data_IF_112922875039
#
_entry.id   IF_112922875039
#
_cell.length_a   1.000
_cell.length_b   1.000
_cell.length_c   1.000
_cell.angle_alpha   90.00
_cell.angle_beta   90.00
_cell.angle_gamma   90.00
#
_symmetry.space_group_name_H-M   'P 1'
#
loop_
_entity.id
_entity.type
_entity.pdbx_description
1 polymer ?
#
# COMPACT_ATOMS: atom_id res chain seq x y z
N UNK A 1 17.70 9.95 -11.26
CA UNK A 1 16.07 9.21 -11.41
C UNK A 1 15.37 10.66 -11.51
N UNK A 2 15.20 11.47 -10.55
CA UNK A 2 14.55 12.86 -10.25
C UNK A 2 14.82 13.79 -11.26
N UNK A 3 16.12 13.62 -11.83
CA UNK A 3 16.16 15.06 -12.80
C UNK A 3 16.27 16.34 -11.98
N UNK A 4 16.61 16.11 -10.54
CA UNK A 4 17.20 17.24 -9.64
C UNK A 4 18.66 17.73 -9.88
N UNK A 5 18.82 18.80 -10.09
CA UNK A 5 20.56 19.05 -10.78
C UNK A 5 21.17 20.02 -9.38
N UNK A 6 20.21 20.11 -8.11
CA UNK A 6 20.58 20.25 -6.45
C UNK A 6 20.97 19.56 -6.17
N UNK A 7 22.60 19.60 -5.77
CA UNK A 7 23.40 18.49 -5.18
C UNK A 7 23.35 19.01 -3.62
N UNK A 8 22.88 20.24 -3.08
CA UNK A 8 23.12 20.30 -1.49
C UNK A 8 21.80 19.64 -0.97
N UNK A 9 22.00 18.54 -0.62
CA UNK A 9 21.08 17.71 -0.31
C UNK A 9 20.08 18.57 1.31
N UNK A 10 20.77 19.46 1.93
CA UNK A 10 20.27 20.17 3.23
C UNK A 10 19.61 20.78 2.62
N UNK A 11 19.81 22.06 2.17
CA UNK A 11 19.21 22.88 1.47
C UNK A 11 17.84 22.13 0.67
N UNK A 12 17.70 21.13 0.36
CA UNK A 12 16.59 20.12 -0.36
C UNK A 12 15.63 19.80 0.62
N UNK A 13 15.97 19.56 1.82
CA UNK A 13 15.43 18.86 3.10
C UNK A 13 15.28 20.31 4.20
N UNK A 14 15.31 21.35 3.77
CA UNK A 14 15.16 22.56 4.33
C UNK A 14 13.61 23.04 3.40
N UNK A 15 14.07 23.39 2.44
CA UNK A 15 12.87 24.20 1.25
C UNK A 15 12.09 23.11 1.35
N UNK A 16 11.50 21.54 1.77
CA UNK A 16 10.82 21.16 1.88
C UNK A 16 9.80 21.24 3.25
N UNK A 17 10.95 21.68 4.33
CA UNK A 17 9.84 22.31 5.38
C UNK A 17 9.36 23.76 5.07
N UNK A 18 10.20 24.37 4.52
CA UNK A 18 9.15 25.61 4.15
C UNK A 18 8.31 25.69 3.31
N UNK A 19 8.15 24.94 2.69
CA UNK A 19 6.75 24.30 2.32
C UNK A 19 5.73 23.83 3.03
N UNK A 20 6.04 22.94 4.01
CA UNK A 20 5.23 22.54 5.34
C UNK A 20 4.49 23.45 5.90
N UNK A 21 5.37 24.81 6.17
CA UNK A 21 4.99 25.55 6.84
C UNK A 21 4.30 26.60 6.20
N UNK A 22 4.82 27.21 4.89
CA UNK A 22 4.62 28.25 4.66
C UNK A 22 4.02 28.02 2.94
N UNK A 23 3.83 27.15 2.75
CA UNK A 23 3.66 26.33 1.29
C UNK A 23 4.31 26.92 0.12
N UNK A 24 5.20 27.57 0.62
CA UNK A 24 6.06 28.28 -0.43
C UNK A 24 7.63 27.15 0.06
N UNK A 25 8.29 27.24 -1.40
CA UNK A 25 10.12 26.62 -1.61
C UNK A 25 10.41 26.97 -2.51
N UNK A 26 12.09 26.20 -2.32
CA UNK A 26 12.65 26.33 -3.80
C UNK A 26 11.98 25.51 -4.52
N UNK A 27 12.18 25.59 -6.22
CA UNK A 27 11.36 24.23 -6.88
C UNK A 27 12.50 22.75 -7.33
N UNK A 28 13.45 23.37 -6.37
CA UNK A 28 14.45 21.59 -6.27
C UNK A 28 13.42 20.67 -5.08
N UNK A 29 12.55 21.36 -4.08
CA UNK A 29 11.90 20.69 -3.30
C UNK A 29 10.61 20.60 -3.54
N UNK A 30 10.02 21.26 -4.10
CA UNK A 30 8.48 21.15 -4.94
C UNK A 30 9.03 19.92 -5.95
N UNK A 31 9.99 20.18 -6.59
CA UNK A 31 10.22 19.01 -7.37
C UNK A 31 10.42 17.33 -6.72
N UNK A 32 11.44 17.77 -5.69
CA UNK A 32 11.60 16.37 -5.08
C UNK A 32 10.03 15.99 -4.02
N UNK A 33 9.53 16.82 -3.47
CA UNK A 33 8.16 16.30 -3.21
C UNK A 33 7.35 15.93 -4.19
N UNK A 34 6.96 16.31 -5.22
CA UNK A 34 6.23 15.76 -6.34
C UNK A 34 6.47 14.53 -6.87
N UNK A 35 8.03 14.19 -6.84
CA UNK A 35 8.12 13.38 -8.00
C UNK A 35 8.76 12.39 -6.71
N UNK A 36 8.38 12.24 -5.19
CA UNK A 36 7.92 10.80 -4.63
C UNK A 36 7.35 9.96 -4.94
N UNK A 37 7.71 8.86 -5.23
CA UNK A 37 6.98 7.43 -5.38
C UNK A 37 6.70 6.78 -4.39
N UNK A 38 7.15 6.94 -3.38
CA UNK A 38 6.85 6.68 -2.06
C UNK A 38 7.74 5.02 -1.49
N UNK A 39 8.73 5.09 -2.20
CA UNK A 39 10.03 3.71 -2.32
C UNK A 39 10.05 3.68 -1.22
N UNK A 40 10.08 4.57 -0.26
CA UNK A 40 11.26 4.15 1.38
C UNK A 40 12.66 3.96 1.81
N UNK A 41 12.66 4.33 0.59
CA UNK A 41 14.58 3.87 0.81
C UNK A 41 15.38 5.33 1.50
N UNK A 42 14.05 6.32 1.50
CA UNK A 42 14.43 7.14 2.72
C UNK A 42 14.39 7.22 4.12
N UNK A 43 13.82 5.63 4.42
CA UNK A 43 13.64 5.30 5.85
C UNK A 43 14.89 4.52 6.11
N UNK A 44 15.17 4.30 5.47
CA UNK A 44 16.26 2.89 5.25
C UNK A 44 17.37 3.44 5.71
N UNK A 45 17.94 4.73 5.04
CA UNK A 45 18.82 5.81 5.34
C UNK A 45 18.98 6.68 5.66
N UNK A 46 17.91 7.63 6.72
CA UNK A 46 17.69 8.70 7.68
C UNK A 46 18.89 7.94 8.78
N UNK A 47 19.44 9.16 9.27
CA UNK A 47 20.29 8.62 10.50
C UNK A 47 19.46 9.44 11.84
N UNK A 48 18.48 10.06 11.55
CA UNK A 48 17.46 10.87 12.66
C UNK A 48 16.25 9.88 12.87
N UNK A 49 16.31 9.07 12.30
CA UNK A 49 14.92 8.31 12.26
C UNK A 49 13.77 8.54 12.29
N UNK A 50 13.51 10.07 11.07
CA UNK A 50 12.46 10.15 11.49
C UNK A 50 11.90 9.80 9.81
N UNK A 51 10.60 9.72 9.55
CA UNK A 51 9.88 9.42 8.11
C UNK A 51 9.96 10.60 7.39
N UNK A 52 11.30 10.57 6.35
CA UNK A 52 11.39 11.87 5.27
C UNK A 52 9.64 11.27 4.02
N UNK A 53 9.66 10.03 4.03
CA UNK A 53 8.19 9.78 2.75
C UNK A 53 6.99 10.49 3.68
N UNK A 54 6.97 10.30 4.79
CA UNK A 54 5.44 11.27 5.44
C UNK A 54 5.50 12.71 5.27
N UNK A 55 7.03 13.01 5.84
CA UNK A 55 7.35 14.61 5.15
C UNK A 55 7.10 15.05 3.93
N UNK A 56 7.44 14.50 3.05
CA UNK A 56 7.37 14.70 1.41
C UNK A 56 5.69 14.48 1.14
N UNK A 57 5.18 13.32 1.68
CA UNK A 57 3.25 13.16 1.43
C UNK A 57 2.40 14.37 1.90
N UNK A 58 3.45 14.69 3.58
CA UNK A 58 2.61 16.20 3.52
C UNK A 58 3.04 17.61 2.36
N UNK A 59 4.27 18.08 2.00
CA UNK A 59 4.67 18.86 1.93
C UNK A 59 3.65 18.50 0.49
N UNK A 60 3.85 17.37 -0.09
CA UNK A 60 3.17 17.30 -1.52
C UNK A 60 1.10 17.68 -1.52
N UNK A 61 1.02 17.67 -0.48
CA UNK A 61 -0.14 17.99 0.13
C UNK A 61 -0.79 19.37 0.30
N UNK A 62 -0.26 20.10 1.00
CA UNK A 62 0.05 21.15 1.26
C UNK A 62 0.31 22.05 -0.43
N UNK A 63 1.36 21.78 -1.17
CA UNK A 63 0.92 22.10 -2.58
C UNK A 63 -0.09 21.67 -3.25
N UNK A 64 -0.78 20.69 -2.99
CA UNK A 64 -2.19 20.50 -3.87
C UNK A 64 -3.37 21.31 -2.85
N UNK A 65 -3.27 21.78 -1.98
CA UNK A 65 -4.05 22.27 -1.14
C UNK A 65 -4.06 24.24 -1.67
N UNK A 66 -3.04 24.32 -2.26
CA UNK A 66 -3.11 25.66 -3.08
C UNK A 66 -3.95 25.93 -3.81
N UNK A 67 -4.99 24.70 -5.00
CA UNK A 67 -5.44 24.72 -5.49
C UNK A 67 -6.63 24.95 -5.53
N UNK A 68 -7.67 25.73 -5.79
CA UNK A 68 -9.26 26.18 -5.52
C UNK A 68 -10.07 24.40 -5.06
N UNK A 69 -10.64 24.73 -4.36
CA UNK A 69 -11.52 23.91 -3.37
C UNK A 69 -12.47 23.07 -4.48
N UNK A 70 -13.46 23.32 -5.26
CA UNK A 70 -13.91 22.89 -6.60
C UNK A 70 -12.80 21.91 -7.34
N UNK A 71 -12.00 22.44 -8.29
CA UNK A 71 -10.76 21.99 -8.97
C UNK A 71 -10.25 20.64 -8.26
N UNK A 72 -9.83 20.47 -6.46
CA UNK A 72 -9.28 19.69 -6.09
C UNK A 72 -10.47 18.49 -5.80
N UNK A 73 -11.70 18.52 -5.85
CA UNK A 73 -12.89 17.93 -5.28
C UNK A 73 -13.03 17.27 -6.89
N UNK A 74 -13.55 17.74 -7.63
CA UNK A 74 -13.63 16.90 -9.16
C UNK A 74 -12.13 16.32 -9.48
N UNK A 75 -11.25 17.01 -9.47
CA UNK A 75 -9.65 15.93 -9.81
C UNK A 75 -9.94 14.94 -8.98
N UNK A 76 -10.12 14.69 -7.65
CA UNK A 76 -10.12 13.31 -6.42
C UNK A 76 -11.72 12.87 -7.08
N UNK A 77 -12.55 13.24 -7.63
CA UNK A 77 -13.61 12.28 -8.00
C UNK A 77 -13.90 11.72 -9.12
N UNK A 78 -13.14 12.66 -10.57
CA UNK A 78 -12.19 11.95 -11.42
C UNK A 78 -12.05 10.86 -11.19
N UNK A 79 -10.58 10.98 -10.27
CA UNK A 79 -9.39 10.05 -10.52
C UNK A 79 -10.22 8.88 -9.58
N UNK A 80 -10.95 8.81 -9.04
CA UNK A 80 -11.66 7.63 -7.98
C UNK A 80 -12.63 7.32 -9.06
N UNK A 81 -13.61 7.34 -10.02
CA UNK A 81 -14.69 7.54 -10.92
C UNK A 81 -13.49 6.28 -11.78
N UNK A 82 -12.48 6.92 -12.18
CA UNK A 82 -11.74 6.39 -13.35
C UNK A 82 -10.85 4.97 -12.52
N UNK A 83 -10.36 5.01 -11.73
CA UNK A 83 -9.98 4.05 -11.00
C UNK A 83 -11.32 2.85 -10.84
N UNK A 84 -12.14 3.40 -10.51
CA UNK A 84 -13.67 2.48 -9.78
C UNK A 84 -14.16 1.55 -10.85
N UNK A 85 -14.25 2.57 -12.50
CA UNK A 85 -14.34 1.82 -13.61
C UNK A 85 -13.31 0.77 -13.83
N UNK A 86 -11.86 1.24 -13.95
CA UNK A 86 -11.24 0.46 -14.31
C UNK A 86 -10.91 -1.10 -13.48
N UNK A 87 -11.26 -1.01 -12.27
CA UNK A 87 -10.99 -1.91 -11.29
C UNK A 87 -12.09 -2.96 -11.51
N UNK A 88 -13.36 -2.55 -11.88
CA UNK A 88 -14.49 -3.15 -12.67
C UNK A 88 -14.62 -4.10 -13.37
N UNK A 89 -13.84 -3.63 -14.38
CA UNK A 89 -14.01 -3.95 -15.90
C UNK A 89 -12.77 -4.80 -15.60
N UNK A 90 -11.46 -4.74 -15.25
CA UNK A 90 -10.65 -5.28 -15.20
C UNK A 90 -10.97 -6.93 -14.41
N UNK A 91 -11.49 -6.44 -13.29
CA UNK A 91 -11.50 -7.91 -12.16
C UNK A 91 -12.80 -8.70 -13.11
N UNK A 92 -13.51 -8.43 -13.63
CA UNK A 92 -14.21 -8.77 -14.16
C UNK A 92 -14.08 -9.57 -15.69
N UNK A 93 -12.94 -9.42 -16.00
CA UNK A 93 -12.36 -9.91 -17.45
C UNK A 93 -11.47 -10.87 -17.33
N UNK A 94 -10.91 -11.11 -16.13
CA UNK A 94 -9.98 -11.78 -15.38
C UNK A 94 -11.01 -12.77 -14.11
N UNK A 95 -12.06 -12.79 -13.73
CA UNK A 95 -12.42 -13.97 -13.01
C UNK A 95 -14.18 -13.83 -12.94
N UNK A 96 -14.59 -15.33 -13.12
CA UNK A 96 -15.76 -15.37 -13.30
C UNK A 96 -16.46 -14.80 -11.55
N UNK A 97 -18.13 -14.62 -11.96
CA UNK A 97 -18.53 -14.03 -10.33
C UNK A 97 -18.19 -14.76 -9.18
N UNK A 98 -18.01 -16.07 -8.76
CA UNK A 98 -17.76 -16.78 -8.16
C UNK A 98 -16.52 -16.41 -6.88
N UNK A 99 -15.55 -16.44 -8.06
CA UNK A 99 -13.82 -16.23 -7.38
C UNK A 99 -14.07 -14.64 -7.29
N UNK A 100 -14.72 -13.88 -8.16
CA UNK A 100 -15.05 -12.07 -7.99
C UNK A 100 -15.56 -12.17 -6.26
N UNK A 101 -16.78 -12.86 -5.98
CA UNK A 101 -17.26 -12.64 -4.97
C UNK A 101 -16.53 -13.19 -3.48
N UNK A 102 -15.63 -13.57 -3.47
CA UNK A 102 -14.20 -14.46 -2.82
C UNK A 102 -13.58 -13.18 -2.31
N UNK A 103 -13.29 -11.74 -3.32
CA UNK A 103 -12.47 -11.19 -3.01
C UNK A 103 -12.80 -9.57 -2.54
N UNK A 104 -14.21 -9.58 -3.09
CA UNK A 104 -14.94 -8.18 -3.09
C UNK A 104 -16.60 -8.83 -2.53
N UNK A 105 -16.55 -9.56 -1.69
CA UNK A 105 -18.21 -10.23 -1.03
C UNK A 105 -19.38 -8.94 -0.72
N UNK A 106 -20.22 -9.04 -1.21
CA UNK A 106 -21.47 -8.11 -1.36
C UNK A 106 -22.04 -7.95 0.37
N UNK A 107 -21.96 -9.18 1.10
CA UNK A 107 -22.20 -9.45 1.96
C UNK A 107 -21.59 -10.17 3.01
N UNK A 108 -21.37 -10.14 4.61
CA UNK A 108 -20.76 -11.06 5.29
C UNK A 108 -21.60 -12.03 6.32
N UNK A 109 -21.45 -13.26 6.42
CA UNK A 109 -22.40 -14.09 7.32
C UNK A 109 -21.85 -13.60 8.86
N UNK A 110 -23.52 -13.59 9.25
CA UNK A 110 -23.41 -13.29 10.64
C UNK A 110 -22.27 -14.27 11.27
N UNK A 111 -21.78 -13.77 12.54
CA UNK A 111 -20.45 -14.84 13.11
C UNK A 111 -20.87 -14.51 14.40
N UNK A 112 -21.29 -15.55 15.47
CA UNK A 112 -20.82 -15.49 16.99
C UNK A 112 -19.71 -14.62 17.60
N UNK A 113 -18.16 -15.26 17.01
CA UNK A 113 -17.25 -14.38 17.13
C UNK A 113 -16.55 -13.88 15.97
N UNK A 114 -15.56 -12.79 16.58
CA UNK A 114 -14.88 -12.18 15.58
C UNK A 114 -14.03 -12.88 14.43
N UNK A 115 -14.03 -12.92 13.55
CA UNK A 115 -12.50 -14.00 12.44
C UNK A 115 -11.24 -13.29 13.18
N UNK A 116 -10.23 -14.22 13.53
CA UNK A 116 -8.87 -13.80 13.56
C UNK A 116 -8.42 -12.98 12.90
N UNK A 117 -8.99 -12.67 11.43
CA UNK A 117 -8.26 -11.73 10.19
C UNK A 117 -9.57 -10.99 9.19
N UNK A 118 -9.25 -9.47 8.93
CA UNK A 118 -9.54 -8.80 8.00
C UNK A 118 -8.47 -9.38 7.08
N UNK A 119 -8.66 -9.55 5.74
CA UNK A 119 -8.11 -9.78 4.78
C UNK A 119 -8.74 -8.17 3.62
N UNK A 120 -7.83 -7.50 3.86
CA UNK A 120 -8.08 -6.04 2.82
C UNK A 120 -7.37 -6.20 1.53
N UNK A 121 -8.41 -6.20 0.72
CA UNK A 121 -8.04 -6.26 -0.87
C UNK A 121 -7.69 -5.14 -1.77
N UNK A 122 -8.42 -3.91 -0.95
CA UNK A 122 -8.30 -2.36 -1.45
C UNK A 122 -9.20 -2.35 -2.27
N UNK A 123 -8.77 -1.49 -3.64
CA UNK A 123 -9.02 -1.36 -5.10
C UNK A 123 -8.16 -1.84 -5.52
N UNK A 124 -6.93 -1.62 -5.47
CA UNK A 124 -5.79 -2.44 -6.93
C UNK A 124 -5.73 -3.66 -6.78
N UNK A 125 -6.20 -4.84 -5.64
CA UNK A 125 -5.69 -5.85 -5.69
C UNK A 125 -6.72 -6.35 -6.77
N UNK A 126 -7.59 -6.07 -6.80
CA UNK A 126 -8.50 -7.24 -7.90
C UNK A 126 -8.81 -6.55 -9.08
N UNK A 127 -7.00 -5.65 -9.46
CA UNK A 127 -6.67 -5.36 -11.19
C UNK A 127 -5.41 -7.01 -11.24
N UNK A 128 -5.12 -7.78 -10.00
CA UNK A 128 -3.88 -8.49 -9.88
C UNK A 128 -4.93 -9.82 -8.95
N UNK A 129 -6.65 -10.14 -9.23
CA UNK A 129 -6.63 -10.84 -8.45
C UNK A 129 -6.09 -12.34 -8.02
N UNK A 130 -5.71 -12.51 -9.26
CA UNK A 130 -4.69 -14.24 -8.25
C UNK A 130 -3.62 -13.94 -7.36
N UNK A 131 -3.20 -12.82 -6.67
CA UNK A 131 -2.78 -12.53 -6.09
C UNK A 131 -3.81 -12.91 -4.64
N UNK A 132 -4.93 -12.30 -4.67
CA UNK A 132 -5.90 -12.13 -3.50
C UNK A 132 -6.55 -13.64 -3.30
N UNK A 133 -6.56 -14.45 -4.42
CA UNK A 133 -6.71 -15.86 -4.60
C UNK A 133 -5.91 -16.85 -3.75
N UNK A 134 -4.62 -16.47 -4.29
CA UNK A 134 -3.37 -17.39 -3.44
C UNK A 134 -3.30 -16.93 -2.04
N UNK A 135 -3.56 -15.87 -2.11
CA UNK A 135 -3.61 -15.16 -0.21
C UNK A 135 -4.54 -15.71 0.79
N UNK A 136 -5.95 -16.12 0.30
CA UNK A 136 -7.15 -16.47 0.70
C UNK A 136 -6.84 -18.40 0.57
N UNK A 137 -6.34 -18.62 -0.43
CA UNK A 137 -5.99 -20.28 0.15
C UNK A 137 -5.40 -20.50 1.05
N UNK A 138 -3.51 -19.21 1.01
CA UNK A 138 -2.92 -20.15 2.14
C UNK A 138 -3.52 -19.69 3.32
N UNK A 139 -4.58 -18.72 3.79
CA UNK A 139 -5.21 -18.18 4.62
C UNK A 139 -6.00 -19.74 5.17
N UNK A 140 -6.92 -20.08 4.08
CA UNK A 140 -7.51 -21.57 4.39
C UNK A 140 -6.85 -22.68 4.54
N UNK A 141 -5.66 -22.89 4.11
CA UNK A 141 -4.28 -23.96 4.16
C UNK A 141 -4.41 -23.92 6.07
N UNK A 142 -4.08 -22.34 6.80
CA UNK A 142 -3.42 -22.20 8.05
C UNK A 142 -4.39 -22.33 8.97
N UNK A 143 -6.15 -22.90 8.20
CA UNK A 143 -7.13 -22.60 8.88
C UNK A 143 -7.27 -21.11 10.02
N UNK A 144 -7.28 -20.35 9.40
CA UNK A 144 -7.15 -19.18 9.59
C UNK A 144 -8.87 -18.90 9.43
N UNK A 145 -9.43 -17.67 10.35
CA UNK A 145 -10.94 -17.64 10.34
C UNK A 145 -10.52 -16.23 10.10
N UNK A 146 -10.98 -15.81 8.60
CA UNK A 146 -11.05 -14.58 8.17
C UNK A 146 -12.53 -14.23 7.31
N UNK A 147 -12.65 -12.73 7.21
CA UNK A 147 -13.55 -11.67 6.34
C UNK A 147 -12.78 -11.04 5.52
N UNK A 148 -13.63 -10.74 4.04
CA UNK A 148 -12.77 -10.48 3.48
C UNK A 148 -13.23 -8.83 3.09
N UNK A 149 -12.41 -7.85 3.24
CA UNK A 149 -12.95 -6.25 2.37
C UNK A 149 -12.45 -5.87 1.53
N UNK A 150 -12.94 -5.66 0.00
CA UNK A 150 -12.65 -5.04 -0.82
C UNK A 150 -13.69 -4.45 -1.86
N UNK A 151 -12.66 -4.17 -2.39
CA UNK A 151 -13.36 -3.12 -3.93
C UNK A 151 -13.37 -1.52 -3.26
N UNK A 152 -13.85 -0.75 -4.50
CA UNK A 152 -14.17 0.57 -4.52
C UNK A 152 -14.32 1.23 -2.63
N UNK A 153 -15.87 0.28 -2.35
CA UNK A 153 -16.53 0.79 -1.82
C UNK A 153 -15.61 0.82 -0.25
N UNK A 154 -14.21 0.12 -0.05
CA UNK A 154 -13.69 0.32 0.92
C UNK A 154 -12.25 0.91 0.57
N UNK A 155 -12.36 2.15 0.27
CA UNK A 155 -11.09 2.59 -0.30
C UNK A 155 -10.16 2.92 1.01
N UNK A 156 -8.63 3.08 0.85
CA UNK A 156 -8.08 4.28 1.82
C UNK A 156 -8.34 5.63 1.54
N UNK A 157 -8.84 6.31 0.30
CA UNK A 157 -8.90 7.90 0.61
C UNK A 157 -7.57 8.31 -0.33
N UNK A 158 -6.88 7.65 -0.73
CA UNK A 158 -5.47 7.82 -1.35
C UNK A 158 -5.80 9.06 -2.81
N UNK A 159 -6.55 8.35 -3.47
CA UNK A 159 -6.82 9.73 -4.81
C UNK A 159 -7.77 10.39 -4.61
N UNK A 160 -8.54 10.94 -3.69
CA UNK A 160 -8.87 12.31 -3.09
C UNK A 160 -7.66 12.92 -2.30
N UNK A 161 -7.31 12.31 -2.05
CA UNK A 161 -5.76 12.92 -0.84
C UNK A 161 -4.78 13.69 -1.62
N UNK A 162 -4.16 12.71 -2.87
CA UNK A 162 -3.30 12.97 -3.98
C UNK A 162 -3.87 14.59 -4.54
N UNK A 163 -4.85 14.67 -5.04
CA UNK A 163 -5.29 16.06 -5.63
C UNK A 163 -5.14 17.12 -4.29
N UNK A 164 -5.55 16.98 -3.16
CA UNK A 164 -5.43 17.70 -1.83
C UNK A 164 -7.04 17.83 -1.36
N UNK A 165 -7.93 16.88 -1.99
CA UNK A 165 -9.10 16.71 -1.80
C UNK A 165 -9.60 16.00 -0.46
N UNK A 166 -8.92 16.77 0.68
CA UNK A 166 -8.78 16.24 2.30
C UNK A 166 -10.14 15.17 2.76
N UNK A 167 -11.21 16.35 2.98
CA UNK A 167 -12.35 15.62 3.29
C UNK A 167 -12.82 14.88 2.74
N UNK A 168 -12.87 14.55 1.64
CA UNK A 168 -13.78 12.91 0.58
C UNK A 168 -12.43 12.10 1.21
N UNK A 169 -10.86 12.28 1.03
CA UNK A 169 -10.33 11.44 1.87
C UNK A 169 -10.32 10.61 3.18
N UNK A 170 -10.47 11.46 3.71
CA UNK A 170 -10.71 11.52 5.34
C UNK A 170 -12.06 10.68 5.62
N UNK A 171 -12.86 11.19 4.56
CA UNK A 171 -14.41 10.95 5.12
C UNK A 171 -14.85 9.21 4.61
N UNK A 172 -13.69 8.86 2.97
CA UNK A 172 -13.82 7.38 2.68
C UNK A 172 -13.03 6.51 3.65
N UNK A 173 -11.87 6.96 3.92
CA UNK A 173 -11.11 6.28 4.76
C UNK A 173 -12.09 5.70 6.30
N UNK A 174 -12.44 6.98 6.78
CA UNK A 174 -13.10 6.69 8.07
C UNK A 174 -14.23 5.57 7.91
N UNK A 175 -15.17 5.22 6.82
CA UNK A 175 -16.15 5.01 6.77
C UNK A 175 -15.58 3.01 6.55
N UNK A 176 -13.88 2.85 6.22
CA UNK A 176 -13.34 2.11 5.74
C UNK A 176 -12.86 1.30 7.41
N UNK A 177 -12.60 2.79 8.32
CA UNK A 177 -12.19 1.77 9.30
C UNK A 177 -13.44 1.78 10.37
N UNK A 178 -14.56 2.65 10.24
CA UNK A 178 -15.68 2.25 10.91
C UNK A 178 -16.12 0.66 10.77
N UNK A 179 -15.77 0.24 9.52
CA UNK A 179 -16.27 -1.56 9.24
C UNK A 179 -15.49 -2.37 9.70
N UNK A 180 -13.88 -1.95 9.86
CA UNK A 180 -13.27 -2.77 10.38
C UNK A 180 -13.46 -2.93 11.80
N UNK A 181 -13.26 -1.50 12.50
CA UNK A 181 -13.94 -1.89 13.96
C UNK A 181 -14.97 -2.62 14.46
N UNK A 182 -16.31 -2.76 13.56
CA UNK A 182 -17.43 -3.13 13.68
C UNK A 182 -17.25 -4.63 13.70
N UNK A 183 -15.68 -5.46 12.74
CA UNK A 183 -15.79 -6.98 12.78
C UNK A 183 -15.37 -7.19 13.97
N UNK A 184 -14.03 -6.42 14.73
CA UNK A 184 -13.61 -6.91 16.08
C UNK A 184 -12.44 -7.90 15.49
N UNK A 185 -12.13 -7.82 14.32
CA UNK A 185 -10.48 -8.76 14.05
C UNK A 185 -9.37 -8.44 14.74
N UNK A 186 -8.54 -9.03 15.15
CA UNK A 186 -7.10 -9.10 15.47
C UNK A 186 -6.27 -8.50 14.61
N UNK A 187 -6.09 -9.11 13.47
CA UNK A 187 -5.29 -8.57 12.49
C UNK A 187 -6.28 -7.84 11.34
N UNK A 188 -5.33 -6.94 11.10
CA UNK A 188 -5.55 -6.42 9.38
C UNK A 188 -4.90 -6.61 8.20
N UNK A 189 -5.23 -7.25 7.17
CA UNK A 189 -3.95 -7.72 6.21
C UNK A 189 -4.10 -7.56 5.29
N UNK A 190 -3.22 -7.00 4.61
CA UNK A 190 -2.80 -6.34 3.01
C UNK A 190 -1.66 -6.67 2.90
N UNK A 191 -2.11 -6.64 0.78
CA UNK A 191 -0.78 -6.70 0.16
C UNK A 191 -0.92 -5.19 -0.64
N UNK A 192 -1.43 -4.53 -0.22
CA UNK A 192 -1.10 -2.92 -1.04
C UNK A 192 -0.40 -2.41 -0.05
N UNK A 193 0.99 -2.17 -0.78
CA UNK A 193 1.85 -0.99 0.65
C UNK A 193 1.22 0.27 0.69
N UNK A 194 0.43 1.03 -0.59
CA UNK A 194 -0.37 1.76 -0.36
C UNK A 194 -1.26 2.36 0.61
N UNK A 195 -1.91 1.43 0.67
CA UNK A 195 -3.28 1.30 1.95
C UNK A 195 -2.52 0.83 3.14
N UNK A 196 -1.07 -0.07 3.18
CA UNK A 196 -0.33 0.17 4.19
C UNK A 196 -0.50 1.54 4.90
N UNK A 197 0.66 2.29 3.92
CA UNK A 197 1.00 3.61 4.33
C UNK A 197 0.10 4.44 3.94
N UNK A 198 -0.75 4.68 4.08
CA UNK A 198 -2.18 5.75 3.84
C UNK A 198 -2.67 5.21 5.23
N UNK A 199 -3.07 4.14 6.15
CA UNK A 199 -3.26 3.85 7.29
C UNK A 199 -2.59 4.11 8.29
N UNK A 200 -1.58 3.62 8.24
CA UNK A 200 -0.60 3.45 9.35
C UNK A 200 0.17 4.62 9.56
N UNK A 201 0.36 5.53 8.04
CA UNK A 201 1.19 6.63 8.15
C UNK A 201 0.80 8.47 7.90
N UNK A 202 -0.34 7.92 7.21
CA UNK A 202 -0.88 9.20 7.09
C UNK A 202 -2.29 9.72 7.84
N UNK A 203 -3.07 8.89 7.96
CA UNK A 203 -4.32 8.85 8.83
C UNK A 203 -4.14 8.63 10.35
N UNK A 204 -3.00 8.25 10.91
CA UNK A 204 -3.02 7.60 12.18
C UNK A 204 -2.98 8.89 13.37
N UNK A 205 -2.51 10.37 12.80
CA UNK A 205 -2.81 11.53 13.57
C UNK A 205 -4.12 12.05 14.09
N UNK A 206 -5.06 12.29 13.74
CA UNK A 206 -6.10 12.60 13.52
C UNK A 206 -7.63 11.63 14.21
N UNK A 207 -7.84 10.06 13.78
CA UNK A 207 -8.79 9.45 13.59
C UNK A 207 -7.94 8.43 14.50
N UNK A 208 -7.42 8.38 15.79
CA UNK A 208 -6.89 7.27 16.44
C UNK A 208 -8.24 7.24 17.10
N UNK A 209 -8.20 5.84 17.75
CA UNK A 209 -9.50 5.58 18.99
C UNK A 209 -8.82 6.44 20.38
N UNK A 210 -9.69 6.63 21.25
CA UNK A 210 -9.64 7.20 22.63
C UNK A 210 -8.07 7.28 23.12
N UNK A 211 -7.54 6.35 22.70
CA UNK A 211 -6.22 5.23 23.53
C UNK A 211 -5.33 6.14 22.36
N UNK A 212 -5.41 6.11 21.50
CA UNK A 212 -3.89 6.55 20.02
C UNK A 212 -3.81 5.87 19.28
N UNK A 213 -4.69 4.98 19.05
CA UNK A 213 -4.56 3.61 18.08
C UNK A 213 -4.93 3.96 16.81
N UNK A 214 -4.29 4.25 15.79
CA UNK A 214 -4.16 3.62 14.52
C UNK A 214 -4.83 2.92 14.00
N UNK A 215 -5.63 2.44 13.11
CA UNK A 215 -5.80 1.52 12.27
C UNK A 215 -4.29 0.90 11.95
N UNK A 216 -3.51 -0.11 12.24
CA UNK A 216 -2.20 -0.84 11.89
C UNK A 216 -3.13 -1.71 10.82
N UNK A 217 -2.50 -2.10 9.52
CA UNK A 217 -2.41 -3.10 8.67
C UNK A 217 -1.06 -3.58 8.78
N UNK A 218 -1.05 -5.12 8.98
CA UNK A 218 -0.62 -5.88 8.77
C UNK A 218 -0.12 -5.88 7.44
N UNK A 219 1.33 -6.23 6.31
CA UNK A 219 1.59 -7.03 5.09
C UNK A 219 0.85 -8.35 4.95
N UNK A 220 0.92 -8.56 4.08
CA UNK A 220 0.51 -10.09 4.24
C UNK A 220 1.63 -10.90 4.66
N UNK A 221 2.95 -10.87 3.79
CA UNK A 221 4.08 -11.56 3.82
C UNK A 221 4.65 -11.35 5.68
N UNK A 222 4.19 -10.42 6.14
CA UNK A 222 5.02 -10.01 7.45
C UNK A 222 4.22 -11.27 8.47
N UNK A 223 2.87 -11.03 8.44
CA UNK A 223 1.51 -12.15 9.04
C UNK A 223 1.96 -13.51 8.54
N UNK A 224 2.41 -13.77 7.85
CA UNK A 224 3.28 -15.22 6.69
C UNK A 224 4.10 -15.82 7.65
N UNK A 225 4.97 -14.86 7.89
CA UNK A 225 6.43 -14.84 8.98
C UNK A 225 6.22 -15.10 9.64
N UNK A 226 5.74 -14.24 10.83
CA UNK A 226 5.05 -14.80 12.10
C UNK A 226 4.50 -16.14 12.19
N UNK A 227 3.92 -16.32 11.02
CA UNK A 227 3.29 -18.25 11.40
C UNK A 227 3.98 -19.25 10.40
N UNK A 228 5.77 -19.08 10.02
CA UNK A 228 6.15 -19.51 9.69
C UNK A 228 6.38 -20.85 9.93
N UNK A 229 6.66 -21.61 11.37
CA UNK A 229 6.19 -22.59 11.44
C UNK A 229 5.10 -23.72 11.45
N UNK A 230 4.04 -22.95 11.32
CA UNK A 230 2.48 -23.41 10.62
C UNK A 230 2.60 -23.56 9.04
N UNK A 231 3.55 -23.01 8.46
CA UNK A 231 3.68 -22.69 6.88
C UNK A 231 4.67 -23.94 6.55
N UNK A 232 5.75 -24.34 7.38
CA UNK A 232 6.34 -25.42 7.29
C UNK A 232 6.24 -26.82 6.89
N UNK A 233 5.32 -27.17 7.72
CA UNK A 233 4.79 -28.60 7.56
C UNK A 233 3.64 -28.45 6.18
N UNK A 234 3.39 -27.72 5.39
CA UNK A 234 2.19 -27.34 4.35
C UNK A 234 3.35 -27.10 2.99
N UNK A 235 4.79 -26.92 3.31
CA UNK A 235 5.82 -26.90 2.43
C UNK A 235 6.61 -28.27 1.65
N UNK A 236 5.27 -29.24 1.62
CA UNK A 236 5.73 -30.75 0.98
C UNK A 236 6.22 -30.66 -0.39
N UNK A 237 6.06 -30.02 -1.40
CA UNK A 237 7.06 -30.02 -2.78
C UNK A 237 7.67 -28.78 -2.86
N UNK A 238 9.16 -29.81 -2.92
CA UNK A 238 10.23 -29.26 -3.54
C UNK A 238 10.53 -28.47 -5.02
N UNK A 239 10.80 -27.11 -4.89
CA UNK A 239 10.26 -26.16 -5.94
C UNK A 239 11.78 -26.16 -6.37
N UNK A 240 12.31 -26.85 -7.35
CA UNK A 240 13.82 -26.40 -7.98
C UNK A 240 13.75 -25.50 -9.16
N UNK A 241 13.95 -24.30 -8.08
CA UNK A 241 13.73 -22.77 -8.95
C UNK A 241 15.10 -21.67 -8.29
N UNK A 242 15.31 -20.82 -9.25
CA UNK A 242 16.27 -20.19 -8.54
C UNK A 242 15.75 -18.56 -8.54
N UNK A 243 15.48 -18.02 -7.81
CA UNK A 243 14.53 -16.42 -7.92
C UNK A 243 15.33 -15.59 -7.50
N UNK A 244 15.27 -13.90 -8.09
CA UNK A 244 15.68 -13.01 -7.53
C UNK A 244 14.89 -12.51 -6.95
N UNK A 245 14.90 -11.67 -5.38
CA UNK A 245 14.40 -10.75 -4.90
C UNK A 245 14.00 -9.25 -5.34
N UNK A 246 12.81 -8.79 -5.87
CA UNK A 246 12.71 -7.09 -5.92
C UNK A 246 12.33 -6.92 -5.09
N UNK A 247 13.14 -5.84 -4.27
CA UNK A 247 13.17 -5.52 -2.96
C UNK A 247 12.28 -4.38 -2.89
N UNK A 248 11.38 -3.93 -1.88
CA UNK A 248 10.65 -3.02 -1.57
C UNK A 248 10.20 -2.14 -0.04
N UNK A 249 11.49 -1.46 0.01
CA UNK A 249 11.76 -1.62 1.00
C UNK A 249 10.41 0.08 1.98
N UNK A 250 9.78 -0.14 0.90
CA UNK A 250 8.27 0.97 1.40
C UNK A 250 7.85 0.44 2.50
N UNK A 251 7.41 -1.06 3.05
CA UNK A 251 6.70 -1.42 4.16
C UNK A 251 7.81 -2.19 5.28
N UNK A 252 7.73 -1.71 6.69
CA UNK A 252 8.28 -2.25 7.22
C UNK A 252 8.53 -3.97 7.35
N UNK A 253 9.25 -4.89 7.83
CA UNK A 253 9.65 -5.74 7.67
C UNK A 253 9.32 -6.89 6.56
N UNK A 254 8.89 -6.25 5.43
CA UNK A 254 8.40 -6.60 4.18
C UNK A 254 9.43 -8.05 3.15
N UNK A 255 10.89 -6.88 2.88
CA UNK A 255 11.66 -7.92 2.95
C UNK A 255 12.14 -9.03 3.20
N UNK A 256 12.43 -8.48 5.07
CA UNK A 256 13.08 -9.33 5.57
C UNK A 256 11.92 -10.74 5.74
N UNK A 257 10.83 -10.59 5.78
CA UNK A 257 9.43 -11.55 5.80
C UNK A 257 9.52 -12.28 4.61
N UNK A 258 10.00 -11.88 3.39
CA UNK A 258 9.91 -12.97 2.19
C UNK A 258 10.90 -13.42 2.06
N UNK A 259 11.88 -13.04 2.36
CA UNK A 259 13.23 -13.63 1.93
C UNK A 259 13.10 -14.69 3.15
N UNK A 260 12.65 -14.80 4.20
CA UNK A 260 12.39 -15.70 5.21
C UNK A 260 11.77 -16.82 5.01
N UNK A 261 10.74 -16.08 4.41
CA UNK A 261 9.42 -17.20 3.38
C UNK A 261 9.97 -18.26 2.82
N UNK A 262 11.01 -17.40 1.35
CA UNK A 262 11.29 -18.04 0.49
C UNK A 262 12.27 -19.14 0.76
N UNK A 263 13.31 -18.90 1.93
CA UNK A 263 14.64 -19.69 2.24
C UNK A 263 13.40 -21.17 2.73
N UNK A 264 12.50 -20.77 3.23
CA UNK A 264 11.64 -22.17 3.86
C UNK A 264 11.25 -22.90 3.28
N UNK A 265 11.17 -22.37 1.39
CA UNK A 265 11.05 -23.65 0.20
C UNK A 265 11.81 -24.61 0.25
N UNK A 266 11.82 -25.52 0.28
CA UNK A 266 12.54 -26.95 0.08
C UNK A 266 13.15 -26.66 -1.68
N UNK A 267 14.05 -27.08 -1.96
CA UNK A 267 14.61 -26.63 -2.87
C UNK A 267 14.73 -25.27 -4.13
N UNK A 268 14.18 -24.45 -3.16
CA UNK A 268 13.98 -22.97 -3.67
C UNK A 268 15.65 -22.64 -3.41
N UNK A 269 16.31 -21.61 -4.60
CA UNK A 269 17.48 -20.92 -4.42
C UNK A 269 17.59 -19.65 -4.71
N UNK A 270 17.84 -18.48 -3.55
CA UNK A 270 17.96 -17.55 -4.07
C UNK A 270 18.62 -16.91 -4.09
N UNK A 271 18.96 -15.73 -5.45
CA UNK A 271 20.18 -15.61 -5.61
C UNK A 271 20.01 -14.30 -5.99
N UNK A 272 21.32 -13.53 -5.50
CA UNK A 272 21.53 -11.70 -5.23
C UNK A 272 21.61 -11.24 -7.23
N UNK A 273 21.15 -10.27 -7.25
CA UNK A 273 21.73 -9.36 -8.53
C UNK A 273 22.93 -8.82 -8.38
N UNK A 274 23.84 -8.77 -9.43
CA UNK A 274 24.56 -7.83 -9.41
C UNK A 274 24.46 -6.41 -9.43
N UNK A 275 22.92 -6.36 -9.78
CA UNK A 275 22.73 -4.68 -10.22
C UNK A 275 21.43 -4.02 -9.07
N UNK A 276 21.88 -2.53 -8.84
CA UNK A 276 20.92 -2.47 -7.74
C UNK A 276 19.75 -2.95 -7.62
N UNK A 277 19.07 -3.02 -6.63
CA UNK A 277 17.87 -3.37 -6.03
C UNK A 277 17.08 -2.10 -5.93
N UNK A 278 16.45 -1.78 -6.76
CA UNK A 278 15.87 -0.53 -6.91
C UNK A 278 14.26 -0.16 -6.34
N UNK A 279 13.74 -1.63 -6.52
CA UNK A 279 12.32 -1.66 -5.79
C UNK A 279 11.40 -0.57 -6.45
N UNK A 280 10.67 -0.06 -5.90
CA UNK A 280 9.44 0.63 -6.38
C UNK A 280 9.87 1.51 -7.56
N UNK A 281 11.18 2.39 -7.31
CA UNK A 281 12.02 3.32 -8.50
C UNK A 281 11.92 2.48 -9.96
N UNK A 282 11.91 1.12 -10.00
CA UNK A 282 12.02 0.61 -11.22
C UNK A 282 10.52 0.73 -11.96
N UNK A 283 9.40 0.69 -11.22
CA UNK A 283 8.09 0.82 -11.46
C UNK A 283 7.98 2.09 -11.88
N UNK A 284 8.36 3.50 -11.32
CA UNK A 284 8.10 4.79 -11.40
C UNK A 284 9.09 5.06 -12.39
N UNK A 285 9.93 4.76 -13.23
CA UNK A 285 10.82 5.02 -14.21
C UNK A 285 9.91 4.47 -15.59
N UNK A 286 9.17 2.95 -15.06
CA UNK A 286 8.72 2.52 -16.51
C UNK A 286 7.16 3.48 -16.12
N UNK A 287 6.81 3.58 -15.55
CA UNK A 287 5.02 4.58 -15.20
C UNK A 287 5.61 6.16 -16.06
N UNK A 288 6.72 6.52 -15.89
CA UNK A 288 7.38 7.60 -16.07
C UNK A 288 7.38 7.68 -17.99
N UNK A 289 7.54 6.50 -18.73
CA UNK A 289 7.55 5.61 -19.64
C UNK A 289 6.56 5.55 -20.53
N UNK A 290 5.65 4.73 -19.30
CA UNK A 290 4.74 4.12 -19.85
C UNK A 290 3.60 4.44 -19.15
N UNK A 291 2.89 5.72 -19.07
CA UNK A 291 1.81 6.47 -17.86
C UNK A 291 0.60 5.68 -17.72
N UNK A 292 0.32 4.69 -19.06
CA UNK A 292 -0.89 3.91 -18.99
C UNK A 292 -0.78 2.74 -18.30
N UNK A 293 0.04 2.01 -18.18
CA UNK A 293 0.22 0.88 -17.66
C UNK A 293 0.48 0.78 -16.01
N UNK A 294 0.93 1.22 -15.46
CA UNK A 294 2.13 1.40 -14.17
C UNK A 294 1.40 2.13 -13.27
N UNK A 295 0.10 2.43 -13.13
CA UNK A 295 -1.02 3.21 -11.94
C UNK A 295 -0.93 1.73 -11.31
N UNK A 296 -0.82 1.00 -11.50
CA UNK A 296 -1.10 -0.46 -10.65
C UNK A 296 0.25 -1.08 -9.88
N UNK A 297 0.17 -0.99 -8.28
CA UNK A 297 1.01 -1.32 -7.54
C UNK A 297 1.55 -2.52 -8.35
N UNK A 298 2.53 -2.92 -9.29
CA UNK A 298 3.10 -4.03 -8.96
C UNK A 298 4.15 -4.28 -8.18
N UNK A 299 3.84 -4.86 -6.92
CA UNK A 299 4.53 -5.78 -6.11
C UNK A 299 5.04 -6.65 -6.46
#
# INVERSE_FOLDING_TARGET
>A
ITGIDQLDTKAIAAGVLDILRDGEGPEFSHAWASKCCGSGHCLTVCPEGINPRFMLTMARRTLAQMAPEDERKETGKAAFKTMSRAVRVISRLQLPPDLMARLSPSSHPARETPPDVIFYTGCNMLKTPHIGLLCLDVLDRLDASYEVHGGPANCCGILQLRPGDTDNATRQAGKTMERFAKVGAQDVLSWCPTCQMQFSETLTSKDADAEGRGLDITMFPVYLAKRLDDLRPLMTTRVEKRVALHEYPGSPGVTESVLEILSAIPGLEIIELEMPKVGYQITSLVAAHLPRITKSCIG
#
